data_IF_818003276655
#
_entry.id   IF_818003276655
#
_cell.length_a   1.000
_cell.length_b   1.000
_cell.length_c   1.000
_cell.angle_alpha   90.00
_cell.angle_beta   90.00
_cell.angle_gamma   90.00
#
_symmetry.space_group_name_H-M   'P 1'
#
loop_
_entity.id
_entity.type
_entity.pdbx_description
1 polymer ?
#
# COMPACT_ATOMS: atom_id res chain seq x y z
N UNK A 1 -6.17 30.58 -9.54
CA UNK A 1 -5.48 29.18 -9.10
C UNK A 1 -5.74 28.09 -9.33
N UNK A 2 -5.84 27.66 -10.54
CA UNK A 2 -6.60 26.65 -10.84
C UNK A 2 -5.38 25.69 -11.30
N UNK A 3 -6.19 24.27 -11.13
CA UNK A 3 -5.53 22.83 -11.04
C UNK A 3 -4.55 23.14 -12.75
N UNK A 4 -3.46 22.74 -12.47
CA UNK A 4 -2.27 22.87 -13.43
C UNK A 4 -2.70 21.87 -14.74
N UNK A 5 -3.21 20.59 -14.28
CA UNK A 5 -3.45 19.16 -14.74
C UNK A 5 -4.97 19.43 -15.98
N UNK A 6 -5.67 20.04 -15.51
CA UNK A 6 -7.04 20.04 -15.61
C UNK A 6 -7.55 21.75 -16.30
N UNK A 7 -7.47 22.31 -15.15
CA UNK A 7 -7.17 24.02 -15.17
C UNK A 7 -9.12 24.54 -15.48
N UNK A 8 -9.70 23.20 -14.78
CA UNK A 8 -11.14 23.74 -14.76
C UNK A 8 -11.20 23.71 -13.44
N UNK A 9 -10.89 23.62 -12.27
CA UNK A 9 -11.26 23.39 -10.98
C UNK A 9 -10.30 24.06 -10.31
N UNK A 10 -9.90 24.66 -8.95
CA UNK A 10 -9.62 25.43 -8.25
C UNK A 10 -8.03 24.07 -8.04
N UNK A 11 -6.64 24.74 -7.59
CA UNK A 11 -5.99 24.12 -6.72
C UNK A 11 -6.58 23.68 -5.28
N UNK A 12 -6.39 22.42 -4.60
CA UNK A 12 -6.64 21.99 -3.47
C UNK A 12 -5.59 21.39 -2.95
N UNK A 13 -4.67 20.57 -4.01
CA UNK A 13 -3.74 19.90 -3.26
C UNK A 13 -1.99 20.45 -3.62
N UNK A 14 -1.17 20.88 -2.97
CA UNK A 14 -0.04 21.60 -3.46
C UNK A 14 1.23 20.15 -3.30
N UNK A 15 1.67 19.49 -4.57
CA UNK A 15 2.75 18.47 -4.79
C UNK A 15 3.86 19.14 -4.53
N UNK A 16 4.87 18.77 -3.85
CA UNK A 16 6.57 19.18 -4.11
C UNK A 16 7.11 17.90 -4.62
N UNK A 17 7.82 17.19 -5.53
CA UNK A 17 9.04 16.68 -5.54
C UNK A 17 10.42 17.08 -5.83
N UNK A 18 11.11 15.79 -5.22
CA UNK A 18 12.13 15.98 -5.60
C UNK A 18 13.16 14.85 -6.18
N UNK A 19 13.40 15.44 -7.50
CA UNK A 19 13.89 14.22 -8.25
C UNK A 19 15.22 14.55 -8.65
N UNK A 20 16.05 13.46 -8.96
CA UNK A 20 17.70 14.29 -8.56
C UNK A 20 17.94 15.09 -8.34
N UNK A 21 18.23 15.97 -7.84
CA UNK A 21 18.24 17.01 -6.92
C UNK A 21 17.53 18.42 -7.09
N UNK A 22 16.35 18.47 -8.37
CA UNK A 22 15.51 19.36 -8.77
C UNK A 22 14.14 18.93 -8.35
N UNK A 23 13.48 20.05 -7.34
CA UNK A 23 12.29 20.22 -6.74
C UNK A 23 11.42 21.07 -7.71
N UNK A 24 10.46 19.53 -8.04
CA UNK A 24 9.22 20.19 -9.32
C UNK A 24 8.23 20.81 -7.93
N UNK A 25 7.61 21.57 -8.40
CA UNK A 25 6.20 21.93 -7.34
C UNK A 25 5.07 22.16 -8.31
N UNK A 26 4.06 21.32 -8.19
CA UNK A 26 2.60 21.13 -9.04
C UNK A 26 1.51 21.38 -8.31
N UNK A 27 0.61 22.08 -8.50
CA UNK A 27 -0.65 22.83 -8.05
C UNK A 27 -1.20 21.48 -8.73
N UNK A 28 -2.67 20.68 -7.73
CA UNK A 28 -3.83 20.01 -8.58
C UNK A 28 -5.00 19.99 -7.33
N UNK A 29 -6.12 19.79 -8.44
CA UNK A 29 -7.14 19.59 -7.62
C UNK A 29 -6.94 18.32 -6.91
N UNK A 30 -7.83 17.75 -5.80
CA UNK A 30 -8.15 16.79 -5.14
C UNK A 30 -8.31 16.07 -6.34
N UNK A 31 -8.71 15.42 -6.84
CA UNK A 31 -8.70 14.52 -8.55
C UNK A 31 -8.10 14.17 -9.20
N UNK A 32 -7.26 15.40 -9.43
CA UNK A 32 -6.07 15.10 -10.31
C UNK A 32 -4.91 14.71 -9.57
N UNK A 33 -4.72 15.04 -8.07
CA UNK A 33 -4.04 14.72 -6.91
C UNK A 33 -4.07 12.96 -6.82
N UNK A 34 -5.07 12.64 -6.57
CA UNK A 34 -5.85 11.11 -6.66
C UNK A 34 -5.01 10.47 -7.97
N UNK A 35 -5.51 10.77 -9.56
CA UNK A 35 -5.31 10.22 -10.32
C UNK A 35 -3.37 10.16 -10.38
N UNK A 36 -2.81 11.28 -9.43
CA UNK A 36 -1.63 11.58 -9.77
C UNK A 36 -0.75 10.64 -9.16
N UNK A 37 -1.16 9.68 -7.85
CA UNK A 37 -0.58 8.92 -6.68
C UNK A 37 -0.09 10.04 -5.67
N UNK A 38 -0.40 10.80 -5.78
CA UNK A 38 -0.08 12.63 -4.56
C UNK A 38 -0.57 12.09 -3.42
N UNK A 39 -1.60 11.35 -3.54
CA UNK A 39 -3.06 11.15 -2.20
C UNK A 39 -3.10 9.35 -2.15
N UNK A 40 -1.93 9.17 -1.50
CA UNK A 40 -2.16 7.66 -0.70
C UNK A 40 -2.64 7.53 0.31
N UNK A 41 -3.46 6.75 0.73
CA UNK A 41 -4.27 6.49 2.19
C UNK A 41 -3.11 6.26 3.46
N UNK A 42 -2.17 6.25 2.67
CA UNK A 42 -0.42 5.61 3.62
C UNK A 42 0.35 6.98 3.70
N UNK A 43 0.32 8.11 2.67
CA UNK A 43 0.90 9.49 2.83
C UNK A 43 2.42 9.69 2.48
N UNK A 44 2.70 8.24 1.90
CA UNK A 44 4.06 7.63 0.64
C UNK A 44 3.83 8.29 -0.36
N UNK A 45 4.93 9.25 -0.96
CA UNK A 45 4.88 8.93 -2.64
C UNK A 45 6.37 8.30 -2.75
N UNK A 46 5.16 7.14 -2.93
CA UNK A 46 6.04 6.05 -4.13
C UNK A 46 6.67 6.55 -5.18
N UNK A 47 7.82 6.74 -5.39
CA UNK A 47 8.62 6.44 -6.47
C UNK A 47 8.36 4.91 -7.12
N UNK A 48 7.40 5.21 -8.31
CA UNK A 48 6.98 4.41 -9.00
C UNK A 48 7.91 2.91 -9.41
N UNK A 49 9.38 2.98 -9.17
CA UNK A 49 10.26 2.58 -9.70
C UNK A 49 11.17 1.26 -8.93
N UNK A 50 10.35 0.75 -7.41
CA UNK A 50 10.76 -0.29 -6.66
C UNK A 50 10.00 -1.50 -6.05
N UNK A 51 8.49 -1.20 -7.13
CA UNK A 51 7.27 -2.10 -6.26
C UNK A 51 6.94 -2.95 -7.63
N UNK A 52 7.72 -3.31 -8.44
CA UNK A 52 7.21 -4.07 -9.54
C UNK A 52 7.38 -5.88 -9.16
N UNK A 53 8.26 -5.97 -7.69
CA UNK A 53 8.61 -7.21 -7.14
C UNK A 53 7.36 -7.47 -6.43
N UNK A 54 6.37 -6.44 -6.21
CA UNK A 54 5.62 -7.01 -5.08
C UNK A 54 3.42 -6.91 -5.52
N UNK A 55 4.34 -8.02 -6.56
CA UNK A 55 2.84 -8.86 -6.46
C UNK A 55 3.15 -9.58 -5.27
N UNK A 56 2.19 -9.55 -3.63
CA UNK A 56 2.22 -10.51 -3.14
C UNK A 56 1.26 -11.54 -4.13
N UNK A 57 2.00 -12.54 -5.10
CA UNK A 57 1.59 -13.46 -4.90
C UNK A 57 1.02 -14.51 -4.06
N UNK A 58 -0.06 -13.91 -4.02
CA UNK A 58 -1.40 -14.20 -3.02
C UNK A 58 -1.50 -15.11 -3.46
N UNK A 59 -1.30 -16.53 -2.89
CA UNK A 59 -1.32 -18.27 -3.35
C UNK A 59 -2.20 -18.32 -2.06
N UNK A 60 -3.79 -17.97 -2.39
CA UNK A 60 -4.98 -18.49 -1.60
C UNK A 60 -4.47 -19.17 0.17
N UNK A 61 -4.16 -17.72 1.06
CA UNK A 61 -3.47 -18.50 1.77
C UNK A 61 -5.42 -18.95 2.71
N UNK A 62 -5.24 -20.20 2.59
CA UNK A 62 -6.13 -20.73 3.41
C UNK A 62 -7.08 -20.60 5.05
N UNK A 63 -7.62 -20.53 5.12
CA UNK A 63 -7.67 -20.23 6.95
C UNK A 63 -7.93 -21.38 7.50
N UNK A 64 -7.52 -21.28 9.24
CA UNK A 64 -7.27 -22.75 9.96
C UNK A 64 -8.75 -23.25 9.47
N UNK A 65 -9.03 -24.52 9.52
CA UNK A 65 -9.89 -25.38 9.32
C UNK A 65 -10.90 -25.30 10.69
N UNK A 66 -10.57 -25.32 12.12
CA UNK A 66 -11.19 -25.50 13.37
C UNK A 66 -11.26 -24.33 13.63
N UNK A 67 -10.91 -22.72 13.47
CA UNK A 67 -11.64 -21.89 14.33
C UNK A 67 -11.29 -21.10 13.06
N UNK A 68 -11.27 -21.21 11.93
CA UNK A 68 -11.34 -19.83 10.93
C UNK A 68 -10.37 -18.75 10.98
N UNK A 69 -9.32 -18.76 11.27
CA UNK A 69 -8.02 -17.78 11.81
C UNK A 69 -7.26 -17.58 10.53
N UNK A 70 -7.19 -16.16 9.78
CA UNK A 70 -6.74 -16.25 8.32
C UNK A 70 -5.35 -16.13 8.46
N UNK A 71 -4.58 -16.22 7.62
CA UNK A 71 -2.94 -16.39 7.99
C UNK A 71 -2.17 -14.94 7.64
N UNK A 72 -3.20 -14.04 7.14
CA UNK A 72 -2.85 -12.69 7.25
C UNK A 72 -2.89 -12.23 8.08
N UNK A 73 -3.86 -12.11 9.32
CA UNK A 73 -3.27 -12.21 10.54
C UNK A 73 -2.47 -12.48 11.64
N UNK A 74 -1.79 -13.76 11.15
CA UNK A 74 -0.72 -14.01 11.48
C UNK A 74 0.38 -13.22 11.19
N UNK A 75 0.24 -12.84 10.38
CA UNK A 75 1.26 -11.95 9.36
C UNK A 75 1.45 -10.86 9.95
N UNK A 76 0.27 -10.25 10.26
CA UNK A 76 -0.21 -8.71 10.73
C UNK A 76 0.57 -8.58 12.07
N UNK A 77 -0.34 -9.71 13.00
CA UNK A 77 0.14 -9.96 14.12
C UNK A 77 1.08 -10.49 15.02
N UNK A 78 1.45 -11.80 14.10
CA UNK A 78 2.28 -12.47 15.34
C UNK A 78 1.64 -13.35 16.48
N UNK A 79 0.20 -13.58 16.09
CA UNK A 79 -0.50 -14.32 16.97
C UNK A 79 -1.79 -15.31 16.65
N UNK A 80 -1.72 -16.66 17.23
CA UNK A 80 -2.50 -17.41 16.67
C UNK A 80 -3.95 -17.56 17.20
N UNK A 81 -4.41 -17.96 16.61
CA UNK A 81 -6.16 -18.45 16.94
C UNK A 81 -5.91 -19.77 17.89
N UNK A 82 -5.49 -20.49 17.60
CA UNK A 82 -5.61 -21.64 18.08
C UNK A 82 -4.65 -22.80 18.17
N UNK A 83 -4.37 -23.79 19.14
CA UNK A 83 -3.64 -24.83 19.13
C UNK A 83 -2.84 -25.71 17.47
N UNK A 84 -4.31 -25.65 16.75
CA UNK A 84 -4.04 -26.28 15.37
C UNK A 84 -3.25 -24.86 14.71
N UNK A 85 -3.81 -23.70 14.63
CA UNK A 85 -2.84 -22.66 13.73
C UNK A 85 -1.59 -23.10 13.97
N UNK A 86 -1.11 -23.51 15.17
CA UNK A 86 1.02 -23.89 14.78
C UNK A 86 1.09 -24.62 14.20
N UNK A 87 0.26 -25.82 13.82
CA UNK A 87 0.37 -26.62 13.07
C UNK A 87 0.31 -26.66 11.29
N UNK A 88 -0.80 -25.83 11.52
CA UNK A 88 -1.18 -25.32 9.41
C UNK A 88 0.07 -24.22 9.35
N UNK A 89 0.08 -23.12 9.92
CA UNK A 89 1.07 -22.09 9.89
C UNK A 89 2.17 -22.43 9.88
N UNK A 90 3.14 -23.60 10.25
CA UNK A 90 3.77 -24.21 10.32
C UNK A 90 5.19 -23.97 9.65
N UNK A 91 4.84 -24.24 8.18
CA UNK A 91 5.82 -23.59 6.73
C UNK A 91 5.89 -21.79 6.99
N UNK A 92 4.99 -21.32 7.02
CA UNK A 92 5.20 -19.86 7.37
C UNK A 92 5.49 -19.51 8.31
N UNK A 93 6.07 -19.82 9.38
CA UNK A 93 6.76 -19.82 10.39
C UNK A 93 8.06 -19.70 10.17
N UNK A 94 8.24 -20.74 9.34
CA UNK A 94 9.98 -21.17 8.99
C UNK A 94 10.86 -20.42 8.05
N UNK A 95 10.14 -19.15 7.43
CA UNK A 95 11.19 -18.22 6.75
C UNK A 95 11.30 -16.88 7.46
N UNK A 96 11.06 -16.42 8.75
CA UNK A 96 11.82 -15.53 9.32
C UNK A 96 13.28 -15.06 9.27
#
# INVERSE_FOLDING_TARGET
MDCQKCASRPATVFMTTVVENDVKRMDLCEECARKAGAIHPSGFLAEEAFFQNLTPNTAPSLPCTECGYPLESLQKTGRLGCASCYQRFAESLQEA
#
